data_IF_395794099154
#
_entry.id   IF_395794099154
#
_cell.length_a   1.000
_cell.length_b   1.000
_cell.length_c   1.000
_cell.angle_alpha   90.00
_cell.angle_beta   90.00
_cell.angle_gamma   90.00
#
_symmetry.space_group_name_H-M   'P 1'
#
loop_
_entity.id
_entity.type
_entity.pdbx_description
1 polymer ?
#
# COMPACT_ATOMS: atom_id res chain seq x y z
N UNK A 1 -5.02 10.85 8.24
CA UNK A 1 -5.59 11.48 6.66
C UNK A 1 -5.96 10.34 6.17
N UNK A 2 -6.62 9.13 7.49
CA UNK A 2 -7.54 7.93 6.68
C UNK A 2 -8.83 8.42 7.80
N UNK A 3 -10.19 8.39 7.14
CA UNK A 3 -10.92 7.99 7.82
C UNK A 3 -11.97 7.08 8.33
N UNK A 4 -11.78 6.65 9.62
CA UNK A 4 -12.58 5.12 9.81
C UNK A 4 -13.79 5.01 9.88
N UNK A 5 -14.66 5.55 9.77
CA UNK A 5 -16.13 5.84 9.53
C UNK A 5 -16.10 5.05 8.42
N UNK A 6 -15.41 5.54 7.21
CA UNK A 6 -15.20 5.16 5.87
C UNK A 6 -14.69 3.67 5.98
N UNK A 7 -13.49 3.68 6.41
CA UNK A 7 -12.83 2.22 6.79
C UNK A 7 -13.57 0.92 7.41
N UNK A 8 -14.85 1.14 8.31
CA UNK A 8 -15.61 0.17 8.76
C UNK A 8 -16.37 0.38 7.67
N UNK A 9 -17.61 1.22 7.39
CA UNK A 9 -18.63 0.96 6.17
C UNK A 9 -17.27 -0.16 4.99
N UNK A 10 -16.38 0.21 4.37
CA UNK A 10 -16.20 -0.58 3.58
C UNK A 10 -15.66 -2.26 3.89
N UNK A 11 -15.15 -2.31 5.34
CA UNK A 11 -15.01 -3.64 5.43
C UNK A 11 -16.45 -4.45 5.57
N UNK A 12 -17.09 -3.87 5.94
CA UNK A 12 -18.95 -4.34 6.25
C UNK A 12 -19.71 -4.61 4.66
N UNK A 13 -19.07 -3.80 4.21
CA UNK A 13 -19.87 -4.00 2.69
C UNK A 13 -19.22 -3.99 1.42
N UNK A 14 -17.83 -4.45 1.56
CA UNK A 14 -17.21 -4.55 0.25
C UNK A 14 -16.35 -5.95 0.42
N UNK A 15 -16.64 -6.85 -0.29
CA UNK A 15 -15.91 -8.43 -0.23
C UNK A 15 -14.66 -8.43 -0.74
N UNK A 16 -13.89 -7.16 -0.93
CA UNK A 16 -12.55 -7.30 -1.25
C UNK A 16 -11.68 -7.62 0.77
N UNK A 17 -12.77 -6.65 0.98
CA UNK A 17 -12.32 -6.24 2.96
C UNK A 17 -12.95 -8.07 3.57
N UNK A 18 -13.71 -9.04 3.05
CA UNK A 18 -14.33 -10.28 3.74
C UNK A 18 -13.30 -10.73 4.64
N UNK A 19 -12.11 -11.05 4.52
CA UNK A 19 -11.46 -11.12 5.23
C UNK A 19 -11.01 -10.63 6.59
N UNK A 20 -10.62 -9.46 6.71
CA UNK A 20 -10.53 -8.44 7.86
C UNK A 20 -11.90 -8.43 8.15
N UNK A 21 -13.19 -8.45 7.85
CA UNK A 21 -14.25 -8.41 8.31
C UNK A 21 -14.67 -9.44 9.15
N UNK A 22 -13.79 -11.09 8.51
CA UNK A 22 -13.91 -12.10 9.34
C UNK A 22 -13.21 -12.35 10.61
N UNK A 23 -12.02 -11.30 10.63
CA UNK A 23 -10.90 -11.22 11.67
C UNK A 23 -11.93 -10.29 12.70
N UNK A 24 -12.45 -9.17 12.73
CA UNK A 24 -13.43 -8.51 13.52
C UNK A 24 -14.67 -9.51 14.16
N UNK A 25 -15.14 -10.18 13.07
CA UNK A 25 -16.27 -11.10 13.55
C UNK A 25 -15.68 -12.07 14.79
N UNK A 26 -14.59 -12.53 14.79
CA UNK A 26 -14.01 -13.27 15.30
C UNK A 26 -13.82 -12.66 17.39
N UNK A 27 -13.06 -11.39 17.06
CA UNK A 27 -12.36 -10.87 17.71
C UNK A 27 -13.72 -10.23 18.73
N UNK A 28 -14.63 -9.95 17.78
CA UNK A 28 -15.92 -9.38 18.86
C UNK A 28 -17.45 -10.69 19.07
N UNK A 29 -17.00 -11.94 18.44
CA UNK A 29 -17.94 -12.92 18.57
C UNK A 29 -19.13 -12.90 18.05
N UNK A 30 -19.06 -12.11 17.15
CA UNK A 30 -20.37 -11.67 16.39
C UNK A 30 -20.92 -11.38 14.93
N UNK A 31 -21.37 -12.60 14.38
CA UNK A 31 -21.90 -12.40 12.40
C UNK A 31 -21.93 -11.49 12.19
N UNK A 32 -22.40 -10.51 12.88
CA UNK A 32 -22.73 -9.25 11.80
C UNK A 32 -22.52 -8.55 12.97
N UNK A 33 -21.24 -7.33 13.41
CA UNK A 33 -20.94 -6.30 13.75
C UNK A 33 -21.25 -5.31 13.16
N UNK A 34 -21.91 -4.03 14.19
CA UNK A 34 -22.48 -2.88 13.80
C UNK A 34 -20.83 -2.19 13.24
N UNK A 35 -20.92 -0.91 12.41
CA UNK A 35 -20.07 0.09 12.14
C UNK A 35 -19.63 0.03 13.31
N UNK A 36 -20.13 0.80 14.01
CA UNK A 36 -19.43 1.23 15.81
C UNK A 36 -19.06 0.45 16.27
N UNK A 37 -19.10 -0.78 16.48
CA UNK A 37 -17.81 -2.10 16.77
C UNK A 37 -16.64 -2.37 16.14
N UNK A 38 -17.41 -2.26 14.66
CA UNK A 38 -15.67 -2.03 13.64
C UNK A 38 -14.99 -1.24 14.03
N UNK A 39 -15.43 -0.16 14.08
CA UNK A 39 -14.84 1.05 14.47
C UNK A 39 -14.10 1.29 15.91
N UNK A 40 -14.34 0.70 16.79
CA UNK A 40 -13.85 0.93 17.97
C UNK A 40 -13.14 -0.93 17.71
N UNK A 41 -12.71 -1.78 17.05
CA UNK A 41 -12.07 -2.71 16.73
C UNK A 41 -11.12 -2.14 16.16
N UNK A 42 -10.92 -1.20 15.18
CA UNK A 42 -10.05 -0.99 14.20
C UNK A 42 -8.87 0.14 15.13
N UNK A 43 -9.70 0.56 16.26
CA UNK A 43 -8.89 1.25 17.65
C UNK A 43 -7.94 0.98 18.36
N UNK A 44 -8.69 -0.50 18.90
CA UNK A 44 -8.02 -1.35 19.55
C UNK A 44 -7.14 -2.55 19.34
N UNK A 45 -7.10 -2.95 18.32
CA UNK A 45 -6.67 -4.10 17.28
C UNK A 45 -6.30 -2.91 15.97
N UNK A 46 -4.94 -2.32 16.05
CA UNK A 46 -4.21 -1.92 15.20
C UNK A 46 -4.17 -2.41 13.98
N UNK A 47 -4.09 -4.03 13.85
CA UNK A 47 -3.45 -5.03 12.90
C UNK A 47 -4.96 -5.01 11.68
N UNK A 48 -5.97 -5.21 12.57
CA UNK A 48 -7.18 -4.92 11.80
C UNK A 48 -7.08 -3.77 10.84
N UNK A 49 -6.52 -2.20 11.20
CA UNK A 49 -6.38 -1.58 10.08
C UNK A 49 -5.36 -1.67 9.34
N UNK A 50 -4.34 -2.43 9.94
CA UNK A 50 -2.75 -2.74 9.35
C UNK A 50 -3.02 -3.38 7.77
N UNK A 51 -4.32 -4.49 8.30
CA UNK A 51 -4.48 -5.62 7.30
C UNK A 51 -5.51 -4.95 5.70
N UNK A 52 -6.13 -3.78 6.42
CA UNK A 52 -6.87 -3.43 5.13
C UNK A 52 -6.20 -2.32 4.46
N UNK A 53 -5.57 -1.55 4.97
CA UNK A 53 -4.71 -1.10 4.49
C UNK A 53 -3.14 -1.79 3.66
N UNK A 54 -3.24 -2.64 4.12
CA UNK A 54 -2.20 -3.59 2.73
C UNK A 54 -2.49 -4.15 2.16
N UNK A 55 -4.51 -4.53 1.74
CA UNK A 55 -5.17 -5.10 0.89
C UNK A 55 -5.53 -4.46 0.31
N UNK A 56 -5.32 -2.95 0.66
CA UNK A 56 -6.07 -1.30 -0.38
C UNK A 56 -4.44 -1.20 -1.53
N UNK A 57 -3.27 -1.31 -0.74
CA UNK A 57 -2.30 -1.58 -1.25
C UNK A 57 -1.40 -2.72 -2.49
N UNK A 58 -2.25 -3.57 -2.10
CA UNK A 58 -2.33 -4.92 -3.02
C UNK A 58 -2.95 -4.85 -4.38
N UNK A 59 -3.78 -4.01 -4.04
CA UNK A 59 -4.89 -3.41 -5.01
C UNK A 59 -4.86 -2.37 -5.52
N UNK A 60 -3.27 -1.37 -5.53
CA UNK A 60 -3.23 -0.13 -5.76
C UNK A 60 -4.56 0.84 -5.78
N UNK A 61 -4.95 0.55 -4.22
CA UNK A 61 -6.21 1.80 -3.84
C UNK A 61 -4.98 2.79 -3.02
N UNK A 62 -5.55 3.59 -2.59
CA UNK A 62 -5.06 4.60 -1.70
C UNK A 62 -5.27 4.84 -0.23
N UNK A 63 -4.80 4.56 0.87
CA UNK A 63 -5.46 4.72 2.17
C UNK A 63 -5.40 6.42 2.44
N UNK A 64 -4.95 6.95 1.40
CA UNK A 64 -5.42 8.71 1.83
C UNK A 64 -6.92 8.72 1.56
N UNK A 65 -7.40 9.11 2.21
CA UNK A 65 -8.88 9.84 2.27
C UNK A 65 -9.46 11.06 2.37
N UNK A 66 -8.09 11.66 1.88
CA UNK A 66 -8.32 13.37 1.46
C UNK A 66 -8.78 13.44 -0.02
N UNK A 67 -9.64 14.55 -0.50
CA UNK A 67 -9.22 15.14 -1.63
C UNK A 67 -8.21 16.24 -1.68
N UNK A 68 -8.11 16.67 -3.25
CA UNK A 68 -6.89 17.81 -3.05
C UNK A 68 -7.34 19.13 -2.93
N UNK A 69 -7.11 20.01 -2.07
CA UNK A 69 -7.49 21.24 -1.58
C UNK A 69 -8.59 22.14 -2.77
N UNK A 70 -9.77 22.47 -3.06
CA UNK A 70 -9.96 23.54 -4.12
C UNK A 70 -9.39 25.08 -3.66
N UNK A 71 -8.13 25.53 -4.64
CA UNK A 71 -7.81 26.55 -4.58
C UNK A 71 -8.16 27.66 -4.51
N UNK A 72 -9.45 27.42 -5.49
CA UNK A 72 -10.58 28.69 -5.98
C UNK A 72 -11.23 29.50 -5.13
N UNK A 73 -11.09 28.39 -3.80
CA UNK A 73 -12.53 28.90 -2.64
C UNK A 73 -11.33 29.65 -1.77
N UNK A 74 -10.56 29.32 -2.03
CA UNK A 74 -9.45 29.94 -0.61
C UNK A 74 -8.76 30.86 -0.66
N UNK A 75 -8.95 31.95 0.43
CA UNK A 75 -7.91 33.31 0.37
C UNK A 75 -6.39 32.82 0.21
N UNK A 76 -5.97 34.01 -0.71
CA UNK A 76 -4.84 34.32 -1.85
C UNK A 76 -3.74 33.42 -0.68
N UNK A 77 -3.90 33.71 0.51
CA UNK A 77 -2.79 34.00 1.56
C UNK A 77 -2.71 32.76 2.14
N UNK A 78 -3.76 31.49 1.74
CA UNK A 78 -3.59 29.99 1.95
C UNK A 78 -3.30 29.46 0.83
N UNK A 79 -3.01 29.55 -0.72
CA UNK A 79 -3.45 29.27 -1.63
C UNK A 79 -1.80 28.48 -2.03
N UNK A 80 -0.68 29.22 -1.52
CA UNK A 80 0.57 28.57 -2.32
C UNK A 80 0.83 27.51 -1.21
N UNK A 81 0.40 27.43 0.26
CA UNK A 81 0.68 25.97 1.31
C UNK A 81 -0.20 24.89 0.58
N UNK A 82 -2.00 25.08 0.36
CA UNK A 82 -3.10 24.75 0.04
C UNK A 82 -1.96 23.93 -1.20
N UNK A 83 -1.27 24.17 -1.96
CA UNK A 83 -1.23 24.33 -3.31
C UNK A 83 0.05 22.82 -3.10
N UNK A 84 1.19 23.14 -2.22
CA UNK A 84 2.03 22.43 -1.41
C UNK A 84 1.05 21.52 -1.07
N UNK A 85 0.56 21.12 0.23
CA UNK A 85 -0.78 19.87 0.77
C UNK A 85 -0.65 19.46 -0.95
N UNK A 86 -1.23 19.74 -1.66
CA UNK A 86 -1.92 19.01 -3.13
C UNK A 86 -0.83 18.11 -3.83
N UNK A 87 0.23 18.91 -3.82
CA UNK A 87 1.39 18.24 -4.47
C UNK A 87 2.02 17.01 -3.22
N UNK A 88 2.32 17.11 -2.08
CA UNK A 88 2.45 16.36 -0.81
C UNK A 88 1.23 15.16 -0.95
N UNK A 89 -0.17 15.16 -0.94
CA UNK A 89 -0.87 14.36 -1.27
C UNK A 89 -0.99 13.48 -2.43
N UNK A 90 -0.97 13.82 -3.47
CA UNK A 90 -0.03 13.33 -4.94
C UNK A 90 1.19 12.68 -4.70
N UNK A 91 1.90 13.17 -4.17
CA UNK A 91 3.28 12.23 -3.78
C UNK A 91 3.12 11.21 -2.99
N UNK A 92 2.19 11.33 -1.82
CA UNK A 92 2.23 10.35 -0.74
C UNK A 92 1.52 9.04 -1.63
N UNK A 93 0.51 9.37 -2.09
CA UNK A 93 -0.60 8.14 -2.90
C UNK A 93 0.18 7.74 -3.80
N UNK A 94 1.68 8.01 -4.66
CA UNK A 94 2.40 7.57 -5.57
C UNK A 94 3.22 6.95 -4.63
N UNK A 95 4.06 6.92 -3.47
CA UNK A 95 4.33 6.03 -2.89
C UNK A 95 4.25 4.87 -1.63
N UNK A 96 2.95 5.26 -1.38
CA UNK A 96 2.18 4.31 -0.50
C UNK A 96 2.23 3.27 -0.91
N UNK A 97 2.34 2.44 -1.77
CA UNK A 97 2.43 1.59 -2.18
C UNK A 97 4.66 0.73 -1.53
N UNK A 98 4.96 1.59 -1.14
CA UNK A 98 6.30 1.25 -0.35
C UNK A 98 6.46 1.30 0.59
N UNK A 99 5.24 1.02 1.69
CA UNK A 99 4.74 1.09 2.50
C UNK A 99 4.57 -0.36 3.03
N UNK A 100 4.60 -0.87 2.38
CA UNK A 100 4.87 -2.39 2.14
C UNK A 100 5.74 -3.59 2.30
N UNK A 101 5.72 -4.58 3.26
CA UNK A 101 7.13 -4.77 3.64
C UNK A 101 7.54 -5.43 2.25
N UNK A 102 8.61 -5.22 2.21
CA UNK A 102 9.29 -5.68 0.91
C UNK A 102 9.00 -7.19 0.35
N UNK A 103 9.38 -8.04 0.83
CA UNK A 103 9.37 -9.29 1.45
C UNK A 103 7.82 -9.68 1.37
N UNK A 104 6.67 -9.10 1.61
CA UNK A 104 5.40 -9.14 1.08
C UNK A 104 4.78 -8.47 0.07
N UNK A 105 5.84 -7.96 -0.77
CA UNK A 105 5.61 -7.06 -2.10
C UNK A 105 5.66 -7.96 -3.24
N UNK A 106 4.60 -7.69 -3.90
CA UNK A 106 4.07 -8.50 -5.79
C UNK A 106 5.83 -8.31 -6.09
N UNK A 107 6.68 -7.30 -6.06
CA UNK A 107 7.84 -7.10 -6.43
C UNK A 107 8.95 -8.46 -6.33
N UNK A 108 8.86 -8.92 -5.25
CA UNK A 108 10.41 -9.74 -4.63
C UNK A 108 9.53 -11.50 -5.30
N UNK A 109 7.80 -11.26 -5.27
CA UNK A 109 7.42 -12.68 -5.70
C UNK A 109 7.57 -12.86 -7.26
N UNK A 110 7.46 -11.65 -7.99
CA UNK A 110 7.88 -11.94 -9.33
C UNK A 110 8.92 -11.81 -9.94
N UNK A 111 10.27 -11.61 -9.03
CA UNK A 111 11.84 -11.49 -9.09
C UNK A 111 11.92 -13.31 -8.78
N UNK A 112 11.60 -13.59 -7.70
CA UNK A 112 11.52 -15.30 -7.68
C UNK A 112 10.63 -16.15 -8.76
N UNK A 113 9.85 -15.66 -9.26
CA UNK A 113 8.61 -16.18 -10.23
C UNK A 113 9.35 -16.15 -11.87
N UNK A 114 10.37 -15.17 -11.91
CA UNK A 114 10.61 -15.42 -13.32
C UNK A 114 12.29 -16.27 -12.91
N UNK A 115 12.69 -16.58 -11.38
CA UNK A 115 13.91 -17.32 -11.36
C UNK A 115 13.11 -19.01 -11.66
N UNK A 116 12.41 -19.48 -11.06
CA UNK A 116 11.96 -20.74 -10.84
C UNK A 116 11.44 -21.06 -12.53
N UNK A 117 10.46 -20.21 -12.72
CA UNK A 117 10.45 -20.41 -14.15
C UNK A 117 11.56 -20.50 -15.55
N UNK A 118 12.47 -20.05 -15.22
CA UNK A 118 13.84 -20.11 -15.97
C UNK A 118 14.36 -21.85 -15.16
N UNK A 119 14.64 -21.39 -14.26
CA UNK A 119 14.93 -22.69 -13.55
C UNK A 119 14.48 -23.94 -14.03
N UNK A 120 12.58 -24.28 -14.33
CA UNK A 120 12.20 -25.22 -14.78
C UNK A 120 12.39 -25.36 -16.08
N UNK A 121 12.16 -24.31 -17.01
CA UNK A 121 12.64 -24.14 -18.08
C UNK A 121 13.38 -24.87 -19.17
N UNK A 122 14.74 -24.66 -17.99
CA UNK A 122 16.45 -25.00 -18.02
C UNK A 122 16.22 -26.24 -17.61
N UNK A 123 15.69 -27.12 -16.98
CA UNK A 123 15.95 -28.43 -16.67
C UNK A 123 15.04 -29.42 -17.41
N UNK A 124 13.81 -28.84 -18.34
CA UNK A 124 12.95 -29.19 -19.27
C UNK A 124 13.94 -29.39 -20.40
N UNK A 125 14.51 -28.37 -20.93
CA UNK A 125 15.38 -28.49 -22.10
C UNK A 125 16.38 -29.46 -21.80
N UNK A 126 17.29 -29.44 -20.47
CA UNK A 126 18.03 -30.95 -20.25
C UNK A 126 17.43 -31.99 -20.35
N UNK A 127 16.46 -32.22 -19.85
CA UNK A 127 15.89 -33.51 -19.99
C UNK A 127 15.18 -33.95 -21.66
N UNK A 128 14.52 -32.92 -22.10
CA UNK A 128 14.19 -33.12 -23.28
C UNK A 128 15.31 -33.19 -24.87
N UNK A 129 16.13 -32.22 -24.92
CA UNK A 129 17.74 -32.22 -25.83
C UNK A 129 18.60 -33.35 -25.18
N UNK A 130 18.39 -34.32 -24.34
CA UNK A 130 19.60 -35.20 -23.44
C UNK A 130 20.78 -34.35 -23.07
N UNK A 131 21.17 -32.86 -22.75
CA UNK A 131 22.02 -32.85 -21.97
C UNK A 131 22.45 -32.92 -21.36
N UNK A 132 22.27 -33.97 -20.23
CA UNK A 132 22.97 -34.43 -18.86
C UNK A 132 24.28 -34.13 -18.66
N UNK A 133 25.41 -33.88 -19.94
CA UNK A 133 26.61 -34.07 -19.64
C UNK A 133 27.09 -32.41 -19.76
N UNK A 134 25.54 -31.72 -19.71
CA UNK A 134 26.33 -30.28 -20.02
C UNK A 134 25.33 -29.68 -18.45
N UNK A 135 24.75 -30.11 -17.74
CA UNK A 135 24.06 -29.87 -16.65
C UNK A 135 24.66 -29.07 -15.66
N UNK A 136 26.11 -29.43 -15.59
CA UNK A 136 26.87 -29.16 -14.31
C UNK A 136 27.22 -27.55 -15.07
N UNK A 137 27.31 -27.47 -16.35
CA UNK A 137 27.60 -26.26 -17.06
C UNK A 137 26.46 -24.91 -16.75
N UNK A 138 24.73 -25.73 -17.44
CA UNK A 138 23.97 -24.96 -17.57
C UNK A 138 23.44 -24.39 -15.99
N UNK A 139 23.23 -25.36 -14.93
CA UNK A 139 23.70 -25.33 -13.67
C UNK A 139 24.25 -23.92 -13.01
N UNK A 140 25.61 -24.16 -13.83
CA UNK A 140 26.64 -23.16 -12.89
C UNK A 140 26.07 -21.86 -13.52
N UNK A 141 25.98 -21.97 -14.59
CA UNK A 141 25.76 -20.64 -15.20
C UNK A 141 24.04 -19.68 -14.67
N UNK A 142 23.17 -21.27 -14.53
CA UNK A 142 22.26 -20.32 -13.73
C UNK A 142 22.17 -19.91 -12.29
N UNK A 143 23.58 -20.38 -11.86
CA UNK A 143 23.72 -19.99 -10.25
C UNK A 143 24.05 -18.25 -10.45
N UNK A 144 24.30 -18.07 -11.51
CA UNK A 144 25.35 -16.57 -11.80
C UNK A 144 23.60 -15.84 -11.82
N UNK A 145 22.72 -16.02 -12.89
CA UNK A 145 21.44 -15.51 -12.87
C UNK A 145 21.01 -15.30 -11.09
N UNK A 146 21.12 -16.40 -10.66
CA UNK A 146 20.71 -15.91 -8.90
C UNK A 146 21.20 -15.12 -8.19
N UNK A 147 22.50 -15.00 -8.81
CA UNK A 147 23.17 -13.60 -8.05
C UNK A 147 23.09 -12.22 -8.56
N UNK A 148 22.92 -12.24 -9.58
CA UNK A 148 22.41 -11.20 -10.27
C UNK A 148 20.66 -10.95 -9.73
N UNK A 149 19.89 -11.65 -9.74
CA UNK A 149 18.62 -11.46 -8.77
C UNK A 149 18.50 -11.00 -7.72
N UNK A 150 19.58 -11.63 -7.16
CA UNK A 150 19.49 -11.06 -5.12
C UNK A 150 20.23 -9.85 -5.17
N UNK A 151 21.05 -9.40 -6.44
CA UNK A 151 21.71 -7.31 -6.34
C UNK A 151 20.41 -7.11 -6.55
N UNK A 152 19.87 -6.90 -7.54
CA UNK A 152 18.69 -6.72 -7.98
C UNK A 152 17.63 -6.00 -7.04
N UNK A 153 17.17 -7.49 -6.00
CA UNK A 153 16.47 -7.34 -5.32
C UNK A 153 17.09 -6.48 -4.02
N UNK A 154 18.51 -6.25 -3.90
CA UNK A 154 18.51 -5.75 -2.23
C UNK A 154 18.82 -4.41 -2.85
N UNK A 155 18.96 -4.11 -4.49
CA UNK A 155 18.81 -2.66 -5.09
C UNK A 155 17.53 -2.20 -4.49
N UNK A 156 16.46 -2.94 -4.69
CA UNK A 156 14.71 -2.50 -4.97
C UNK A 156 14.49 -2.52 -3.19
N UNK A 157 14.96 -3.52 -2.66
CA UNK A 157 14.67 -3.04 -1.60
C UNK A 157 15.15 -2.10 -0.76
N UNK A 158 16.57 -1.87 -0.67
CA UNK A 158 16.75 0.05 -0.52
C UNK A 158 16.21 0.80 -1.18
N UNK A 159 15.48 0.84 -1.92
CA UNK A 159 14.13 1.78 -2.63
C UNK A 159 12.84 1.68 -1.61
N UNK A 160 12.56 0.84 -1.49
CA UNK A 160 11.48 0.54 -0.30
C UNK A 160 11.60 1.33 0.54
N UNK A 161 13.00 1.23 1.62
CA UNK A 161 13.18 1.55 3.07
C UNK A 161 13.22 3.22 2.60
N UNK A 162 14.22 3.87 1.60
CA UNK A 162 14.22 5.29 1.68
C UNK A 162 12.61 5.99 1.31
N UNK A 163 12.10 5.08 0.00
CA UNK A 163 10.79 5.53 0.50
C UNK A 163 9.77 5.47 1.38
N UNK A 164 9.22 4.56 2.54
CA UNK A 164 8.91 4.38 3.32
C UNK A 164 8.79 5.54 4.66
N UNK A 165 10.50 6.22 4.51
CA UNK A 165 11.04 6.85 5.54
C UNK A 165 10.39 7.99 4.94
N UNK A 166 10.58 8.41 3.47
CA UNK A 166 10.03 9.42 3.22
C UNK A 166 8.74 9.49 3.06
N UNK A 167 7.57 8.57 2.77
CA UNK A 167 5.99 8.51 2.79
C UNK A 167 6.06 8.92 4.52
N UNK A 168 6.50 8.21 5.13
CA UNK A 168 6.57 8.83 7.24
C UNK A 168 6.57 10.33 7.04
N UNK A 169 7.68 10.84 7.08
CA UNK A 169 8.00 12.39 6.96
C UNK A 169 6.75 13.18 6.42
N UNK A 170 6.52 12.98 5.25
CA UNK A 170 5.93 13.57 4.14
C UNK A 170 4.29 13.55 5.01
N UNK A 171 4.25 12.45 5.11
CA UNK A 171 2.78 12.29 6.34
C UNK A 171 2.65 13.17 6.97
N UNK A 172 3.58 13.09 8.18
CA UNK A 172 4.05 14.09 9.12
C UNK A 172 3.43 15.34 8.90
N UNK A 173 4.83 15.92 8.40
CA UNK A 173 4.46 17.05 7.44
C UNK A 173 3.02 17.65 7.17
N UNK A 174 2.53 16.67 6.73
CA UNK A 174 1.41 17.22 5.28
C UNK A 174 0.21 17.54 6.59
N UNK A 175 0.31 16.34 7.38
CA UNK A 175 -0.86 16.51 8.95
C UNK A 175 -0.78 17.76 9.51
N UNK A 176 0.23 18.16 9.72
CA UNK A 176 1.06 19.33 10.32
C UNK A 176 0.53 20.79 9.85
N UNK A 177 0.88 20.93 8.11
CA UNK A 177 0.57 21.98 7.33
C UNK A 177 -1.26 21.83 7.52
N UNK A 178 -1.79 20.55 6.99
CA UNK A 178 -3.58 20.53 7.28
C UNK A 178 -4.06 21.10 8.47
N UNK A 179 -3.82 20.85 9.56
CA UNK A 179 -3.94 21.35 10.99
C UNK A 179 -3.49 23.52 11.18
N UNK A 180 -2.40 23.66 10.42
CA UNK A 180 -2.29 24.88 10.71
C UNK A 180 -3.34 25.62 9.65
N UNK A 181 -3.51 25.16 8.46
CA UNK A 181 -4.41 25.90 6.95
C UNK A 181 -5.92 25.56 8.14
N UNK A 182 -6.16 24.47 8.74
CA UNK A 182 -7.26 24.62 9.49
C UNK A 182 -7.84 25.54 10.74
N UNK A 183 -6.47 25.64 11.40
CA UNK A 183 -6.63 26.32 12.41
C UNK A 183 -6.36 27.93 12.11
N UNK A 184 -6.40 28.48 11.00
CA UNK A 184 -6.23 29.53 10.40
C UNK A 184 -7.69 29.90 9.63
N UNK A 185 -8.51 28.55 9.46
CA UNK A 185 -10.19 28.82 9.64
C UNK A 185 -9.90 28.71 7.82
N UNK A 186 -8.86 28.32 7.06
CA UNK A 186 -8.55 28.09 5.49
C UNK A 186 -9.51 27.32 5.18
N UNK A 187 -9.05 26.05 5.75
CA UNK A 187 -10.01 24.71 4.97
C UNK A 187 -10.89 24.15 6.45
N UNK A 188 -11.72 23.17 6.36
CA UNK A 188 -11.86 22.35 7.23
C UNK A 188 -11.79 20.79 6.58
N UNK A 189 -11.14 20.07 7.64
CA UNK A 189 -10.91 18.86 7.38
C UNK A 189 -11.69 17.89 6.46
N UNK A 190 -13.00 18.31 7.75
CA UNK A 190 -14.28 17.52 7.25
C UNK A 190 -14.81 17.56 5.67
N UNK A 191 -14.63 18.55 4.99
CA UNK A 191 -15.25 18.85 4.03
C UNK A 191 -14.29 17.91 2.47
N UNK A 192 -13.18 18.28 3.04
CA UNK A 192 -12.17 17.15 2.36
C UNK A 192 -11.89 15.53 2.46
N UNK A 193 -12.82 14.98 3.05
CA UNK A 193 -13.23 13.77 3.38
C UNK A 193 -13.57 12.83 2.12
N UNK A 194 -13.08 11.80 1.54
CA UNK A 194 -13.23 11.13 0.55
C UNK A 194 -14.27 9.96 1.32
N UNK A 195 -15.99 10.59 1.53
CA UNK A 195 -16.37 9.20 2.20
C UNK A 195 -16.95 7.88 1.68
N UNK A 196 -16.98 7.74 -0.01
CA UNK A 196 -16.83 6.48 -0.75
C UNK A 196 -15.58 6.72 -1.61
N UNK A 197 -15.73 5.63 -2.12
CA UNK A 197 -14.41 5.03 -3.29
C UNK A 197 -15.06 4.86 -4.29
N UNK A 198 -14.87 5.11 -5.46
CA UNK A 198 -15.93 5.16 -6.72
C UNK A 198 -15.13 4.24 -7.10
N UNK A 199 -13.76 3.83 -6.55
CA UNK A 199 -13.41 2.28 -7.60
C UNK A 199 -13.59 1.31 -7.19
N UNK A 200 -14.83 0.96 -6.19
CA UNK A 200 -14.90 -0.45 -5.38
C UNK A 200 -16.25 -1.00 -6.19
N UNK A 201 -17.08 0.14 -6.72
CA UNK A 201 -18.31 -0.30 -7.78
C UNK A 201 -18.05 -0.84 -8.87
#
# INVERSE_FOLDING_TARGET
MIHLPRVAKEIQTIGLYDLVLQDVQKITGKQKPSLNEIEEILKKEPQILEDYKQINLEYNLSNIHLRDIDLTKLPQECQEEAKEINKNLQQLREIEKYTLDFEQSSTLVIIFSVEFFVLFSVQYFIVLLNLKEWQWWIYSFFALSIVVAWLYARKVRRLYDINSALYEDLYEKTLDMLKELEDRGCINKKDLIIEECEEHV
#
